data_IF_230308402146
#
_entry.id   IF_230308402146
#
_cell.length_a   1.000
_cell.length_b   1.000
_cell.length_c   1.000
_cell.angle_alpha   90.00
_cell.angle_beta   90.00
_cell.angle_gamma   90.00
#
_symmetry.space_group_name_H-M   'P 1'
#
loop_
_entity.id
_entity.type
_entity.pdbx_description
1 polymer ?
#
# COMPACT_ATOMS: atom_id res chain seq x y z
N UNK A 1 -3.21 43.02 26.88
CA UNK A 1 -1.95 41.95 27.45
C UNK A 1 -2.27 40.94 26.35
N UNK A 2 -1.53 40.24 25.81
CA UNK A 2 -1.52 39.17 24.94
C UNK A 2 -1.70 38.07 25.75
N UNK A 3 -1.97 37.13 26.03
CA UNK A 3 -2.12 35.65 26.99
C UNK A 3 -0.57 35.41 26.79
N UNK A 4 -0.06 34.69 27.60
CA UNK A 4 0.72 33.83 27.89
C UNK A 4 1.08 33.00 27.03
N UNK A 5 -0.15 31.96 27.01
CA UNK A 5 -0.49 30.72 26.27
C UNK A 5 0.11 31.33 24.88
N UNK A 6 -0.91 32.14 24.11
CA UNK A 6 -1.57 32.30 23.06
C UNK A 6 0.09 32.87 22.47
N UNK A 7 0.81 34.03 23.09
CA UNK A 7 2.15 34.21 22.55
C UNK A 7 3.29 32.93 22.54
N UNK A 8 3.08 31.91 23.31
CA UNK A 8 4.03 30.71 23.37
C UNK A 8 3.11 29.96 21.68
N UNK A 9 1.78 29.64 21.15
CA UNK A 9 1.66 28.92 20.43
C UNK A 9 1.77 29.70 19.85
N UNK A 10 2.14 31.32 18.71
CA UNK A 10 2.34 32.00 18.17
C UNK A 10 3.84 31.38 17.74
N UNK A 11 4.46 31.69 18.98
CA UNK A 11 5.87 31.61 18.57
C UNK A 11 6.65 30.18 18.36
N UNK A 12 5.77 29.01 18.40
CA UNK A 12 5.81 27.55 17.86
C UNK A 12 5.39 27.49 16.33
N UNK A 13 4.33 28.34 16.14
CA UNK A 13 3.81 27.97 14.85
C UNK A 13 4.91 28.57 13.55
N UNK A 14 5.52 29.79 14.42
CA UNK A 14 6.53 30.80 13.34
C UNK A 14 8.14 29.79 13.47
N UNK A 15 8.20 28.67 14.28
CA UNK A 15 9.62 28.11 14.41
C UNK A 15 9.09 26.77 13.51
N UNK A 16 8.25 26.11 13.24
CA UNK A 16 7.79 24.91 12.40
C UNK A 16 8.97 24.73 11.27
N UNK A 17 9.43 25.69 10.18
CA UNK A 17 10.17 25.51 9.90
C UNK A 17 11.97 25.04 9.89
N UNK A 18 12.35 25.16 10.67
CA UNK A 18 13.42 24.79 11.60
C UNK A 18 13.55 23.34 11.86
N UNK A 19 12.41 23.04 11.73
CA UNK A 19 12.69 21.28 11.73
C UNK A 19 11.51 20.33 10.62
N UNK A 20 12.30 20.72 9.29
CA UNK A 20 11.17 20.79 8.29
C UNK A 20 11.17 19.01 7.67
N UNK A 21 10.41 18.25 7.66
CA UNK A 21 10.53 16.96 6.85
C UNK A 21 9.62 17.15 5.46
N UNK A 22 9.70 16.51 4.38
CA UNK A 22 9.51 16.20 3.81
C UNK A 22 7.96 15.19 3.68
N UNK A 23 6.66 15.53 3.39
CA UNK A 23 5.70 14.71 3.73
C UNK A 23 5.16 13.49 3.52
N UNK A 24 5.80 13.06 2.01
CA UNK A 24 5.63 11.61 2.03
C UNK A 24 6.74 10.99 1.22
N UNK A 25 7.97 11.48 2.12
CA UNK A 25 9.87 10.92 2.18
C UNK A 25 10.29 11.32 3.18
N UNK A 26 10.21 10.52 3.96
CA UNK A 26 10.31 10.66 5.67
C UNK A 26 10.59 9.52 6.22
N UNK A 27 11.28 9.56 7.29
CA UNK A 27 11.80 8.23 7.82
C UNK A 27 10.21 7.14 8.96
N UNK A 28 9.61 8.35 9.33
CA UNK A 28 8.41 7.82 9.68
C UNK A 28 7.19 7.33 8.74
N UNK A 29 7.00 8.15 7.55
CA UNK A 29 6.23 7.59 6.81
C UNK A 29 6.85 6.35 5.68
N UNK A 30 7.71 6.39 5.80
CA UNK A 30 9.23 5.31 5.25
C UNK A 30 8.46 4.17 5.99
N UNK A 31 8.80 4.33 7.59
CA UNK A 31 8.30 3.29 8.29
C UNK A 31 6.74 2.91 8.59
N UNK A 32 5.91 3.68 8.33
CA UNK A 32 4.30 3.09 8.64
C UNK A 32 4.52 2.62 7.10
N UNK A 33 4.64 2.99 6.18
CA UNK A 33 4.20 2.25 5.26
C UNK A 33 5.10 0.64 5.03
N UNK A 34 5.92 1.01 5.09
CA UNK A 34 6.84 -0.67 5.53
C UNK A 34 5.84 -1.51 6.65
N UNK A 35 5.57 -0.87 7.43
CA UNK A 35 4.34 -1.77 8.64
C UNK A 35 2.91 -2.21 7.60
N UNK A 36 2.63 -0.77 7.21
CA UNK A 36 1.22 -1.56 6.26
C UNK A 36 1.47 -2.47 4.78
N UNK A 37 2.41 -2.32 4.55
CA UNK A 37 2.65 -3.50 3.19
C UNK A 37 3.32 -4.93 4.31
N UNK A 38 3.63 -4.87 5.02
CA UNK A 38 3.55 -6.34 6.19
C UNK A 38 2.29 -7.02 6.38
N UNK A 39 1.38 -5.92 6.99
CA UNK A 39 0.27 -6.42 7.55
C UNK A 39 -0.65 -6.77 6.26
N UNK A 40 -0.66 -6.20 5.25
CA UNK A 40 -1.75 -6.71 4.06
C UNK A 40 -0.77 -8.17 2.89
N UNK A 41 0.79 -7.78 3.45
CA UNK A 41 0.93 -9.15 3.00
C UNK A 41 0.65 -10.29 3.51
N UNK A 42 0.22 -10.26 4.91
CA UNK A 42 0.25 -11.27 5.87
C UNK A 42 -1.18 -11.21 5.71
N UNK A 43 -2.02 -10.36 5.98
CA UNK A 43 -3.39 -10.66 5.29
C UNK A 43 -3.61 -11.87 4.20
N UNK A 44 -2.56 -11.65 3.14
CA UNK A 44 -3.00 -12.53 1.70
C UNK A 44 -2.63 -13.79 2.06
N UNK A 45 -1.57 -13.95 3.01
CA UNK A 45 -1.16 -15.19 3.58
C UNK A 45 -2.16 -16.08 4.00
N UNK A 46 -3.30 -15.44 5.32
CA UNK A 46 -4.63 -15.75 5.75
C UNK A 46 -5.58 -16.32 4.51
N UNK A 47 -5.73 -15.10 3.89
CA UNK A 47 -6.74 -15.58 2.66
C UNK A 47 -6.74 -16.72 1.54
N UNK A 48 -5.31 -16.93 1.44
CA UNK A 48 -4.60 -17.95 0.80
C UNK A 48 -4.84 -19.34 1.61
N UNK A 49 -4.34 -19.45 3.13
CA UNK A 49 -4.20 -20.60 3.49
C UNK A 49 -5.40 -21.03 3.89
N UNK A 50 -6.76 -20.28 4.07
CA UNK A 50 -7.94 -20.56 4.51
C UNK A 50 -8.47 -21.27 3.36
N UNK A 51 -8.11 -20.88 1.94
CA UNK A 51 -9.09 -20.98 0.91
C UNK A 51 -8.13 -21.18 -0.05
N UNK A 52 -7.18 -22.49 0.02
CA UNK A 52 -6.08 -22.75 -1.44
C UNK A 52 -6.90 -23.14 -2.52
N UNK A 53 -7.54 -23.44 -2.55
CA UNK A 53 -8.81 -23.92 -4.08
C UNK A 53 -9.33 -22.73 -4.34
N UNK A 54 -9.77 -21.63 -3.80
CA UNK A 54 -9.53 -20.33 -4.31
C UNK A 54 -8.66 -19.86 -5.10
N UNK A 55 -7.67 -19.83 -4.54
CA UNK A 55 -5.96 -19.24 -5.17
C UNK A 55 -6.11 -20.12 -6.74
N UNK A 56 -5.56 -21.54 -6.43
CA UNK A 56 -5.49 -22.46 -7.40
C UNK A 56 -6.26 -22.21 -8.23
N UNK A 57 -7.90 -22.49 -8.24
CA UNK A 57 -9.14 -21.59 -9.06
C UNK A 57 -8.81 -20.77 -9.96
N UNK A 58 -8.22 -19.76 -9.25
CA UNK A 58 -8.15 -18.22 -9.83
C UNK A 58 -7.32 -18.53 -10.87
N UNK A 59 -6.16 -19.53 -10.91
CA UNK A 59 -5.48 -19.59 -11.67
C UNK A 59 -5.25 -20.94 -12.73
N UNK A 60 -6.30 -21.48 -13.06
CA UNK A 60 -6.68 -22.13 -14.02
C UNK A 60 -6.44 -23.43 -13.09
N UNK A 61 -6.14 -24.06 -11.93
CA UNK A 61 -6.24 -25.02 -11.33
C UNK A 61 -4.68 -25.48 -11.49
N UNK A 62 -3.83 -24.13 -11.28
CA UNK A 62 -2.12 -24.39 -11.62
C UNK A 62 -1.54 -24.02 -9.88
N UNK A 63 -1.09 -25.30 -9.15
CA UNK A 63 -0.81 -25.10 -7.87
C UNK A 63 0.96 -24.52 -7.55
N UNK A 64 1.07 -24.51 -9.27
CA UNK A 64 2.96 -24.42 -8.81
C UNK A 64 2.90 -23.04 -9.18
N UNK A 65 2.02 -21.77 -9.94
CA UNK A 65 2.21 -20.68 -9.85
C UNK A 65 1.20 -20.01 -8.36
N UNK A 66 0.33 -20.79 -8.29
CA UNK A 66 -0.68 -20.27 -6.76
C UNK A 66 0.76 -20.11 -5.36
N UNK A 67 1.19 -21.33 -5.32
CA UNK A 67 2.40 -21.40 -4.83
C UNK A 67 3.53 -20.17 -4.76
N UNK A 68 4.22 -20.09 -6.11
CA UNK A 68 5.30 -18.92 -6.51
C UNK A 68 4.40 -17.57 -6.09
N UNK A 69 3.03 -17.07 -6.46
CA UNK A 69 2.85 -16.03 -6.05
C UNK A 69 2.61 -16.35 -4.71
N UNK A 70 2.11 -16.71 -3.67
CA UNK A 70 2.12 -17.03 -2.00
C UNK A 70 3.83 -16.51 -1.23
N UNK A 71 4.61 -17.28 -2.50
CA UNK A 71 6.39 -16.85 -2.13
C UNK A 71 6.55 -15.52 -2.33
N UNK A 72 6.42 -15.04 -3.19
CA UNK A 72 6.55 -13.60 -3.74
C UNK A 72 6.02 -12.68 -2.44
N UNK A 73 4.65 -12.56 -1.98
CA UNK A 73 4.63 -12.22 -1.18
C UNK A 73 5.05 -12.32 0.48
N UNK A 74 5.67 -13.57 1.03
CA UNK A 74 6.03 -14.20 2.12
C UNK A 74 7.36 -13.12 1.68
N UNK A 75 8.18 -13.15 0.57
CA UNK A 75 9.70 -13.01 0.43
C UNK A 75 9.38 -10.96 0.59
N UNK A 76 8.54 -10.49 0.26
CA UNK A 76 7.98 -8.95 0.25
C UNK A 76 8.16 -8.40 2.01
N UNK A 77 7.41 -9.05 2.14
CA UNK A 77 7.07 -9.27 3.90
C UNK A 77 8.51 -9.11 4.70
N UNK A 78 9.33 -10.48 4.55
CA UNK A 78 9.92 -10.65 5.12
C UNK A 78 11.17 -9.38 4.43
N UNK A 79 11.20 -9.02 3.40
CA UNK A 79 11.80 -7.45 2.79
C UNK A 79 12.10 -6.15 3.43
N UNK A 80 10.37 -6.20 3.63
CA UNK A 80 10.34 -5.01 4.44
C UNK A 80 10.52 -4.85 6.01
N UNK A 81 10.47 -6.33 6.73
CA UNK A 81 11.07 -6.56 8.05
C UNK A 81 12.34 -6.13 8.61
N UNK A 82 12.86 -6.50 7.31
CA UNK A 82 14.58 -6.43 7.17
C UNK A 82 14.66 -4.64 6.88
N UNK A 83 14.22 -4.12 6.42
CA UNK A 83 14.46 -2.38 5.87
C UNK A 83 14.44 -2.13 7.16
N UNK A 84 12.48 -2.33 7.69
CA UNK A 84 11.98 -1.77 8.89
C UNK A 84 13.54 -2.14 10.29
N UNK A 85 13.73 -3.19 10.66
CA UNK A 85 14.69 -3.59 11.56
C UNK A 85 15.87 -2.94 10.95
N UNK A 86 16.53 -2.07 9.33
CA UNK A 86 17.43 -1.41 9.55
C UNK A 86 17.27 -0.29 9.61
N UNK A 87 16.25 0.46 9.75
CA UNK A 87 15.89 1.96 9.58
C UNK A 87 15.94 2.27 11.37
N UNK A 88 15.97 1.14 11.92
CA UNK A 88 16.02 1.49 13.59
C UNK A 88 17.37 0.90 14.15
N UNK A 89 18.41 1.11 13.48
CA UNK A 89 20.08 1.05 13.51
C UNK A 89 20.73 2.08 13.98
N UNK A 90 21.58 2.15 14.64
CA UNK A 90 22.57 3.24 14.25
C UNK A 90 23.09 3.53 13.17
N UNK A 91 22.74 3.23 12.53
CA UNK A 91 23.83 3.76 11.19
C UNK A 91 22.68 5.21 10.40
N UNK A 92 21.69 4.83 10.75
CA UNK A 92 20.81 5.68 10.12
C UNK A 92 21.29 7.53 10.49
N UNK A 93 21.61 8.09 9.33
CA UNK A 93 21.94 9.74 8.91
C UNK A 93 20.77 10.72 9.76
N UNK A 94 21.59 11.15 10.81
CA UNK A 94 20.65 12.11 11.07
C UNK A 94 19.72 13.13 10.49
N UNK A 95 20.35 13.16 9.81
CA UNK A 95 20.16 14.18 8.78
C UNK A 95 19.01 13.65 7.50
N UNK A 96 18.68 12.82 7.48
CA UNK A 96 17.64 11.97 6.45
C UNK A 96 16.40 12.85 5.87
N UNK A 97 15.68 13.12 7.22
CA UNK A 97 14.65 13.84 7.05
C UNK A 97 14.85 15.38 6.50
N UNK A 98 16.04 15.85 7.27
CA UNK A 98 16.37 17.01 6.34
C UNK A 98 17.42 17.57 5.31
N UNK A 99 17.82 16.19 4.77
CA UNK A 99 18.17 16.15 3.80
C UNK A 99 17.65 15.96 1.91
N UNK A 100 16.38 15.29 2.08
CA UNK A 100 15.17 15.21 1.01
C UNK A 100 14.59 16.73 0.89
N UNK A 101 14.25 17.42 2.29
CA UNK A 101 13.79 19.12 1.96
C UNK A 101 15.14 19.89 1.59
N UNK A 102 16.51 19.64 1.96
CA UNK A 102 17.36 20.84 1.83
C UNK A 102 17.78 20.31 0.10
N UNK A 103 17.39 19.53 -0.41
CA UNK A 103 17.69 19.47 -2.03
C UNK A 103 16.37 19.08 -3.15
N UNK A 104 14.80 19.79 -2.31
CA UNK A 104 13.83 20.22 -2.84
C UNK A 104 12.82 19.04 -2.91
N UNK A 105 13.06 18.00 -2.74
CA UNK A 105 12.14 16.89 -2.76
C UNK A 105 10.26 16.86 -2.40
N UNK A 106 10.46 18.30 -1.31
CA UNK A 106 8.78 18.70 -1.25
C UNK A 106 8.15 19.00 -2.10
N UNK A 107 8.23 19.16 -3.47
CA UNK A 107 7.69 19.45 -4.80
C UNK A 107 6.87 18.32 -5.21
N UNK A 108 7.54 17.14 -5.25
CA UNK A 108 7.42 15.85 -5.72
C UNK A 108 6.41 14.93 -4.46
N UNK A 109 7.06 14.88 -3.71
CA UNK A 109 6.76 14.09 -2.46
C UNK A 109 5.48 14.55 -1.13
N UNK A 110 4.52 15.39 -1.85
CA UNK A 110 3.42 15.79 -1.48
C UNK A 110 4.10 17.06 -0.14
N UNK A 111 4.63 18.25 -0.38
CA UNK A 111 4.71 19.35 0.31
C UNK A 111 5.68 18.85 1.71
N UNK A 112 5.50 20.05 2.17
CA UNK A 112 6.40 20.42 3.65
C UNK A 112 5.70 20.15 4.84
N UNK A 113 6.21 19.36 5.82
CA UNK A 113 5.60 19.56 6.80
C UNK A 113 6.32 20.76 7.60
N UNK A 114 6.32 20.87 9.06
CA UNK A 114 7.02 21.68 10.01
C UNK A 114 6.81 21.05 11.78
N UNK A 115 7.51 20.64 12.48
CA UNK A 115 7.16 20.59 13.53
C UNK A 115 6.72 21.77 14.29
N UNK A 116 5.54 21.49 14.98
CA UNK A 116 5.28 22.69 16.11
C UNK A 116 5.43 22.00 17.70
N UNK A 117 6.11 22.59 18.16
CA UNK A 117 6.54 22.75 19.41
C UNK A 117 5.70 22.57 20.90
N UNK A 118 4.23 23.55 20.25
CA UNK A 118 3.16 23.76 21.25
C UNK A 118 2.27 22.19 20.91
N UNK A 119 1.69 22.42 20.10
CA UNK A 119 0.88 20.82 19.31
C UNK A 119 1.39 19.77 19.88
N UNK A 120 3.08 19.63 19.45
CA UNK A 120 3.80 18.33 19.56
C UNK A 120 3.56 17.33 18.40
N UNK A 121 3.10 18.30 17.33
CA UNK A 121 2.79 16.99 15.83
C UNK A 121 3.49 18.02 15.14
N UNK A 122 3.13 17.55 13.51
CA UNK A 122 3.44 18.05 12.38
C UNK A 122 2.82 19.08 11.32
N UNK A 123 3.01 19.96 10.64
CA UNK A 123 2.06 20.81 10.09
C UNK A 123 2.22 21.20 8.69
N UNK A 124 1.36 21.17 7.52
CA UNK A 124 1.96 21.74 6.34
C UNK A 124 2.39 23.17 6.08
N UNK A 125 3.45 23.18 5.48
CA UNK A 125 4.29 24.69 5.59
C UNK A 125 3.64 25.23 4.01
N UNK A 126 2.95 25.99 3.73
CA UNK A 126 2.37 26.28 2.81
C UNK A 126 2.87 28.15 2.36
N UNK A 127 3.85 28.90 2.87
CA UNK A 127 4.72 30.14 2.34
C UNK A 127 5.85 30.53 2.95
N UNK A 128 6.43 29.60 3.39
CA UNK A 128 8.12 29.03 4.10
C UNK A 128 8.83 28.25 4.06
N UNK A 129 8.36 27.85 2.37
CA UNK A 129 9.27 26.77 2.00
C UNK A 129 10.44 26.85 1.68
N UNK A 130 10.41 28.04 0.58
CA UNK A 130 12.27 28.38 1.12
C UNK A 130 13.19 28.76 1.85
N UNK A 131 12.40 29.40 2.83
CA UNK A 131 12.96 28.96 4.17
C UNK A 131 12.89 27.53 5.13
N UNK A 132 12.31 26.72 5.15
CA UNK A 132 12.57 25.81 5.13
C UNK A 132 13.86 24.74 4.35
N UNK A 133 13.97 25.28 3.62
CA UNK A 133 14.35 24.49 2.65
C UNK A 133 16.20 24.86 2.80
N UNK A 134 16.28 25.98 3.19
CA UNK A 134 17.60 27.28 3.40
C UNK A 134 17.68 26.95 4.81
N UNK A 135 16.68 26.49 5.83
CA UNK A 135 17.75 25.97 6.78
C UNK A 135 17.75 24.76 7.04
N UNK A 136 17.19 23.96 6.42
CA UNK A 136 17.59 22.38 5.76
C UNK A 136 19.15 22.15 5.15
N UNK A 137 19.56 23.32 4.43
CA UNK A 137 20.78 23.28 3.47
C UNK A 137 22.29 24.08 4.54
N UNK A 138 21.40 24.82 5.33
CA UNK A 138 22.49 25.48 6.24
C UNK A 138 22.55 24.31 7.61
N UNK A 139 21.88 23.10 7.68
CA UNK A 139 22.24 22.41 8.60
C UNK A 139 23.24 21.13 7.88
N UNK A 140 22.46 21.33 6.32
CA UNK A 140 23.65 19.78 5.81
C UNK A 140 25.10 20.80 5.61
N UNK A 141 25.10 22.00 5.35
CA UNK A 141 26.49 22.66 5.23
C UNK A 141 27.63 22.66 6.86
N UNK A 142 26.75 22.74 7.64
CA UNK A 142 27.31 22.38 8.74
C UNK A 142 28.56 20.67 8.79
N UNK A 143 27.96 19.86 7.53
CA UNK A 143 28.52 18.67 7.50
C UNK A 143 30.18 18.58 7.19
N UNK A 144 31.03 18.43 7.41
CA UNK A 144 31.97 18.19 6.22
C UNK A 144 31.94 17.74 4.42
N UNK A 145 32.32 17.97 3.68
CA UNK A 145 32.80 17.16 2.96
C UNK A 145 32.46 15.88 2.48
N UNK A 146 33.32 14.58 3.37
CA UNK A 146 33.34 13.55 3.13
C UNK A 146 32.09 12.62 4.20
N UNK A 147 31.25 13.16 5.43
CA UNK A 147 30.02 13.26 5.92
C UNK A 147 29.25 13.37 5.17
N UNK A 148 29.02 14.62 4.39
CA UNK A 148 27.69 15.20 3.40
C UNK A 148 27.77 14.26 2.33
N UNK A 149 28.77 13.48 1.67
CA UNK A 149 28.86 12.35 0.89
C UNK A 149 28.61 11.12 1.65
N UNK A 150 29.07 10.46 2.55
CA UNK A 150 28.56 10.00 3.20
C UNK A 150 26.48 9.48 3.75
N UNK A 151 26.68 10.74 4.18
CA UNK A 151 25.23 10.69 4.57
C UNK A 151 24.65 10.62 3.24
N UNK A 152 25.02 11.51 2.65
CA UNK A 152 23.74 11.29 1.02
C UNK A 152 24.09 9.95 -0.24
N UNK A 153 24.63 9.32 0.47
CA UNK A 153 24.82 7.39 0.12
C UNK A 153 23.90 6.87 0.72
N UNK A 154 23.65 7.25 2.12
CA UNK A 154 22.98 6.35 2.66
C UNK A 154 21.40 6.52 2.54
N UNK A 155 21.16 8.03 2.53
CA UNK A 155 19.57 8.83 2.08
C UNK A 155 19.49 8.29 0.81
N UNK A 156 20.20 7.96 -0.38
CA UNK A 156 19.91 7.43 -1.68
C UNK A 156 19.63 5.88 -1.50
N UNK A 157 20.67 5.05 -0.45
CA UNK A 157 20.36 3.89 -0.59
C UNK A 157 19.00 3.71 0.31
N UNK A 158 18.67 3.97 1.32
CA UNK A 158 17.35 3.94 1.70
C UNK A 158 16.15 4.38 0.82
N UNK A 159 16.18 5.18 0.52
CA UNK A 159 15.05 5.91 -0.71
C UNK A 159 14.91 4.99 -2.18
N UNK A 160 16.23 4.55 -2.90
CA UNK A 160 16.01 2.93 -3.44
C UNK A 160 15.24 1.76 -3.15
N UNK A 161 15.38 1.51 -1.77
CA UNK A 161 15.39 0.29 -1.39
C UNK A 161 13.77 0.48 -1.28
N UNK A 162 13.01 1.38 -0.86
CA UNK A 162 11.98 1.53 -0.26
C UNK A 162 11.27 1.75 -1.62
N UNK A 163 11.81 2.52 -2.54
CA UNK A 163 10.84 2.65 -3.75
C UNK A 163 10.98 0.90 -4.74
N UNK A 164 11.54 0.38 -4.79
CA UNK A 164 12.16 -0.89 -5.11
C UNK A 164 10.49 -2.16 -4.07
N UNK A 165 10.67 -1.73 -3.09
CA UNK A 165 9.51 -2.22 -2.17
C UNK A 165 8.15 -1.86 -2.60
N UNK A 166 7.77 -0.48 -2.30
CA UNK A 166 6.69 0.07 -3.19
C UNK A 166 6.20 -0.48 -4.35
N UNK A 167 6.91 -0.82 -5.20
CA UNK A 167 7.06 -0.37 -6.75
C UNK A 167 6.58 -1.84 -6.99
N UNK A 168 6.86 -3.27 -6.07
CA UNK A 168 6.80 -4.29 -6.15
C UNK A 168 5.71 -4.89 -5.31
N UNK A 169 5.19 -4.49 -4.25
CA UNK A 169 4.03 -4.56 -3.45
C UNK A 169 2.89 -4.02 -4.30
N UNK A 170 2.90 -2.67 -5.16
CA UNK A 170 1.87 -2.72 -5.88
C UNK A 170 1.32 -3.38 -7.08
N UNK A 171 2.98 -3.85 -7.49
CA UNK A 171 2.58 -4.63 -8.89
C UNK A 171 1.66 -6.20 -8.14
N UNK A 172 2.42 -7.26 -7.13
CA UNK A 172 1.61 -8.00 -6.76
C UNK A 172 0.60 -7.79 -6.01
N UNK A 173 -0.04 -6.39 -5.42
CA UNK A 173 -1.05 -5.69 -5.61
C UNK A 173 -2.59 -5.82 -6.37
N UNK A 174 -1.97 -5.57 -7.53
CA UNK A 174 -2.68 -5.09 -8.61
C UNK A 174 -2.88 -6.74 -9.42
N UNK A 175 -1.94 -7.55 -9.18
CA UNK A 175 -2.50 -8.44 -9.65
C UNK A 175 -3.52 -9.46 -8.80
N UNK A 176 -3.01 -9.30 -7.66
CA UNK A 176 -4.17 -9.85 -6.37
C UNK A 176 -5.62 -9.97 -6.48
N UNK A 177 -4.98 -8.43 -6.78
CA UNK A 177 -7.09 -7.94 -7.08
C UNK A 177 -7.60 -7.64 -8.25
N UNK A 178 -6.94 -8.23 -9.22
CA UNK A 178 -7.14 -8.97 -10.52
C UNK A 178 -7.68 -10.37 -9.92
N UNK A 179 -6.87 -11.32 -9.88
CA UNK A 179 -7.50 -12.40 -9.01
C UNK A 179 -8.68 -12.54 -8.34
N UNK A 180 -8.65 -11.63 -7.37
CA UNK A 180 -9.92 -11.42 -6.69
C UNK A 180 -11.41 -11.04 -7.22
N UNK A 181 -11.14 -10.04 -8.49
CA UNK A 181 -11.91 -9.46 -9.10
C UNK A 181 -13.11 -10.83 -9.95
N UNK A 182 -11.49 -11.14 -10.58
CA UNK A 182 -12.11 -12.65 -11.76
C UNK A 182 -12.84 -14.15 -11.04
N UNK A 183 -12.48 -14.10 -9.80
CA UNK A 183 -13.08 -15.15 -8.65
C UNK A 183 -14.40 -14.78 -8.48
N UNK A 184 -14.42 -13.67 -7.87
CA UNK A 184 -15.91 -12.85 -7.08
C UNK A 184 -17.26 -12.76 -8.23
N UNK A 185 -17.03 -12.57 -9.59
CA UNK A 185 -17.41 -12.73 -10.91
C UNK A 185 -17.89 -13.97 -10.86
N UNK A 186 -17.00 -14.78 -10.63
CA UNK A 186 -17.55 -16.23 -11.52
C UNK A 186 -18.27 -16.83 -9.93
N UNK A 187 -18.13 -16.18 -8.78
CA UNK A 187 -18.74 -17.16 -7.41
C UNK A 187 -20.03 -16.47 -7.43
N UNK A 188 -20.51 -14.78 -7.87
CA UNK A 188 -21.56 -14.90 -8.07
C UNK A 188 -22.41 -15.86 -9.33
N UNK A 189 -22.08 -16.03 -11.10
CA UNK A 189 -22.79 -16.55 -11.73
C UNK A 189 -22.97 -17.83 -11.08
N UNK A 190 -21.95 -18.66 -10.65
CA UNK A 190 -22.40 -19.94 -9.76
C UNK A 190 -23.61 -19.91 -8.84
N UNK A 191 -23.47 -19.00 -8.13
CA UNK A 191 -24.73 -18.66 -6.98
C UNK A 191 -25.46 -18.37 -7.36
N UNK A 192 -25.38 -17.41 -8.70
CA UNK A 192 -27.17 -17.18 -10.01
C UNK A 192 -27.31 -18.57 -10.24
N UNK A 193 -26.51 -19.35 -10.88
CA UNK A 193 -27.05 -20.99 -11.16
C UNK A 193 -27.61 -21.59 -10.45
N UNK A 194 -26.87 -21.67 -9.39
CA UNK A 194 -27.51 -22.84 -7.76
C UNK A 194 -29.04 -22.32 -7.71
N UNK A 195 -28.85 -20.83 -7.57
CA UNK A 195 -30.09 -20.85 -6.79
C UNK A 195 -31.23 -20.34 -8.17
N UNK A 196 -30.93 -20.35 -9.49
CA UNK A 196 -31.74 -20.60 -10.45
C UNK A 196 -32.17 -22.12 -10.66
N UNK A 197 -31.15 -22.70 -10.57
CA UNK A 197 -31.84 -24.36 -10.61
C UNK A 197 -32.41 -24.60 -9.41
N UNK A 198 -31.96 -24.24 -8.38
CA UNK A 198 -32.97 -24.89 -7.16
C UNK A 198 -34.45 -24.54 -7.70
N UNK A 199 -34.74 -23.34 -8.02
CA UNK A 199 -36.11 -23.00 -8.42
C UNK A 199 -36.89 -23.29 -9.11
N UNK A 200 -35.85 -23.35 -10.54
CA UNK A 200 -36.18 -24.03 -11.43
C UNK A 200 -37.10 -25.29 -11.28
N UNK A 201 -35.89 -26.37 -10.34
CA UNK A 201 -36.10 -27.56 -9.86
C UNK A 201 -37.72 -27.58 -8.84
N UNK A 202 -37.89 -26.90 -8.14
CA UNK A 202 -38.69 -26.68 -7.40
C UNK A 202 -40.48 -26.38 -8.11
N UNK A 203 -40.32 -25.22 -8.97
CA UNK A 203 -41.48 -24.71 -9.77
C UNK A 203 -41.64 -25.82 -11.16
N UNK A 204 -41.15 -26.49 -11.37
CA UNK A 204 -40.98 -27.71 -12.42
C UNK A 204 -41.07 -29.27 -12.21
N UNK A 205 -41.20 -28.98 -10.90
CA UNK A 205 -41.76 -30.64 -10.09
C UNK A 205 -40.77 -31.45 -10.91
N UNK A 206 -39.31 -31.30 -10.38
CA UNK A 206 -38.03 -32.29 -10.64
C UNK A 206 -37.90 -31.85 -11.96
N UNK A 207 -38.13 -31.11 -12.61
CA UNK A 207 -37.91 -30.97 -14.55
C UNK A 207 -38.73 -31.32 -15.18
N UNK A 208 -40.18 -32.07 -14.72
CA UNK A 208 -41.12 -32.63 -15.32
C UNK A 208 -41.94 -31.87 -16.36
N UNK A 209 -41.98 -30.60 -16.11
CA UNK A 209 -42.26 -29.35 -16.32
C UNK A 209 -41.51 -28.70 -17.32
N UNK A 210 -40.97 -28.82 -18.40
CA UNK A 210 -40.19 -28.11 -19.33
C UNK A 210 -40.77 -26.31 -19.32
N UNK A 211 -42.23 -26.04 -19.75
CA UNK A 211 -42.35 -25.11 -19.95
C UNK A 211 -42.44 -23.60 -19.10
N UNK A 212 -42.19 -24.05 -18.13
CA UNK A 212 -42.26 -23.17 -16.56
C UNK A 212 -41.36 -21.99 -16.74
N UNK A 213 -41.64 -20.95 -16.45
CA UNK A 213 -41.04 -19.91 -16.64
C UNK A 213 -39.01 -20.05 -16.23
N UNK A 214 -38.98 -20.22 -15.01
CA UNK A 214 -37.94 -20.69 -14.04
C UNK A 214 -36.95 -21.35 -15.22
N UNK A 215 -37.41 -22.63 -15.80
CA UNK A 215 -36.21 -23.73 -16.20
C UNK A 215 -36.19 -22.70 -17.86
N UNK A 216 -37.21 -21.78 -18.36
CA UNK A 216 -36.35 -21.27 -19.40
C UNK A 216 -35.70 -20.48 -18.81
N UNK A 217 -35.87 -19.46 -17.99
CA UNK A 217 -34.44 -18.51 -17.40
C UNK A 217 -32.82 -19.28 -17.14
N UNK A 218 -33.64 -20.54 -16.33
CA UNK A 218 -32.10 -21.46 -16.48
C UNK A 218 -31.66 -21.55 -17.60
N UNK A 219 -31.94 -22.08 -18.67
CA UNK A 219 -31.35 -22.28 -20.03
C UNK A 219 -30.92 -21.32 -20.36
N UNK A 220 -31.46 -20.03 -20.64
CA UNK A 220 -31.03 -18.76 -21.13
C UNK A 220 -29.32 -18.34 -20.21
N UNK A 221 -29.76 -18.63 -18.49
CA UNK A 221 -28.09 -18.38 -18.14
C UNK A 221 -27.31 -19.34 -18.96
N UNK A 222 -27.46 -20.65 -18.89
CA UNK A 222 -26.71 -21.71 -19.44
C UNK A 222 -26.11 -21.56 -20.75
N UNK A 223 -27.44 -21.08 -21.53
CA UNK A 223 -26.72 -20.80 -23.10
C UNK A 223 -26.13 -19.49 -23.22
N UNK A 224 -25.71 -18.09 -22.22
CA UNK A 224 -25.30 -17.68 -22.62
C UNK A 224 -23.94 -17.45 -21.39
N UNK A 225 -23.54 -18.68 -20.76
CA UNK A 225 -22.53 -18.62 -20.22
C UNK A 225 -21.32 -18.95 -21.47
N UNK A 226 -20.21 -18.42 -21.07
CA UNK A 226 -18.82 -18.52 -21.62
C UNK A 226 -18.33 -19.84 -22.05
N UNK A 227 -17.48 -19.72 -23.22
CA UNK A 227 -16.71 -20.82 -23.54
C UNK A 227 -16.18 -22.46 -22.40
N UNK A 228 -15.37 -20.87 -21.97
CA UNK A 228 -14.32 -21.50 -20.67
C UNK A 228 -15.18 -22.26 -19.80
N UNK A 229 -16.09 -21.65 -19.17
CA UNK A 229 -17.33 -22.49 -18.39
C UNK A 229 -17.73 -24.21 -18.51
N UNK A 230 -17.07 -24.23 -19.67
CA UNK A 230 -17.92 -25.65 -19.95
C UNK A 230 -16.13 -26.96 -20.47
N UNK A 231 -15.17 -26.13 -20.07
CA UNK A 231 -14.06 -26.82 -20.74
C UNK A 231 -12.81 -27.36 -19.63
N UNK A 232 -13.21 -26.68 -18.30
CA UNK A 232 -12.86 -27.13 -16.30
C UNK A 232 -14.00 -28.29 -16.56
#
# INVERSE_FOLDING_TARGET
>A
MTDAEETKRQKARLMRYKKPIVKDLNLQTIRDRLYDIREECESVHWYVDTDDETLVNALDGNEDEAYEFKMMFSDLCAECERMYCDLNQEWMPDCFDSFFVGIGAGEDFGGLLGYDSYEQDYFGLSCTDAFAEDESRKSLKRLTKDELIAASRQCFRIYQSFVALIYRYDCLKAAMDILKDGNIGYIQMVRQIGETYEKADRESNGFRYDFVKEVKELDRLISNMPQEAWIQ
#
